data_IF_987019109500
#
_entry.id   IF_987019109500
#
_cell.length_a   1.000
_cell.length_b   1.000
_cell.length_c   1.000
_cell.angle_alpha   90.00
_cell.angle_beta   90.00
_cell.angle_gamma   90.00
#
_symmetry.space_group_name_H-M   'P 1'
#
loop_
_entity.id
_entity.type
_entity.pdbx_description
1 polymer ?
#
# COMPACT_ATOMS: atom_id res chain seq x y z
N UNK A 1 20.00 -11.17 -3.37
CA UNK A 1 19.45 -10.57 -4.41
C UNK A 1 18.35 -9.93 -4.34
N UNK A 2 18.37 -8.59 -4.59
CA UNK A 2 17.80 -7.81 -4.63
C UNK A 2 16.84 -6.88 -5.75
N UNK A 3 15.84 -6.86 -5.70
CA UNK A 3 15.21 -6.50 -7.17
C UNK A 3 15.50 -4.95 -6.82
N UNK A 4 15.69 -3.78 -7.88
CA UNK A 4 16.37 -2.64 -8.14
C UNK A 4 15.34 -2.09 -9.02
N UNK A 5 13.87 -1.79 -8.59
CA UNK A 5 12.82 -0.60 -9.88
C UNK A 5 13.88 0.35 -10.26
N UNK A 6 14.08 0.16 -11.48
CA UNK A 6 15.17 1.10 -11.88
C UNK A 6 14.58 2.79 -12.16
N UNK A 7 15.54 3.54 -11.77
CA UNK A 7 14.74 5.36 -11.29
C UNK A 7 14.81 5.43 -10.32
N UNK A 8 15.03 6.81 -9.69
CA UNK A 8 13.94 8.16 -9.54
C UNK A 8 14.97 9.00 -9.88
N UNK A 9 14.20 9.85 -10.73
CA UNK A 9 14.71 11.32 -11.38
C UNK A 9 13.47 11.50 -9.71
N UNK A 10 14.68 12.60 -8.96
CA UNK A 10 13.64 13.41 -8.02
C UNK A 10 12.48 13.62 -8.38
N UNK A 11 12.16 14.04 -9.34
CA UNK A 11 10.67 14.81 -10.06
C UNK A 11 9.38 13.75 -9.29
N UNK A 12 9.99 12.28 -9.87
CA UNK A 12 9.04 11.47 -9.55
C UNK A 12 8.74 11.46 -7.90
N UNK A 13 9.87 11.26 -7.01
CA UNK A 13 9.53 11.49 -5.74
C UNK A 13 8.72 12.65 -5.23
N UNK A 14 8.99 13.54 -5.89
CA UNK A 14 8.07 14.92 -5.68
C UNK A 14 6.63 14.84 -5.91
N UNK A 15 6.24 13.97 -6.86
CA UNK A 15 5.14 14.11 -7.62
C UNK A 15 4.46 13.11 -6.60
N UNK A 16 4.96 11.65 -6.37
CA UNK A 16 4.47 10.62 -5.59
C UNK A 16 4.12 11.24 -3.82
N UNK A 17 5.25 12.16 -3.60
CA UNK A 17 4.86 12.69 -2.37
C UNK A 17 3.95 13.79 -1.95
N UNK A 18 3.26 14.72 -3.24
CA UNK A 18 2.49 15.34 -3.11
C UNK A 18 1.17 14.43 -3.72
N UNK A 19 1.10 13.59 -4.41
CA UNK A 19 -0.37 12.81 -4.52
C UNK A 19 -0.48 11.87 -2.95
N UNK A 20 0.47 11.13 -2.52
CA UNK A 20 0.58 10.70 -1.16
C UNK A 20 0.22 11.34 -0.37
N UNK A 21 0.30 13.07 -0.08
CA UNK A 21 -0.19 14.44 1.02
C UNK A 21 -1.91 14.48 0.33
N UNK A 22 -1.99 14.41 -1.07
CA UNK A 22 -3.73 14.59 -1.42
C UNK A 22 -4.31 13.09 -0.59
N UNK A 23 -3.76 12.15 -0.57
CA UNK A 23 -4.50 11.06 -0.19
C UNK A 23 -4.80 11.11 0.91
N UNK A 24 -3.53 11.20 2.19
CA UNK A 24 -3.63 11.27 3.40
C UNK A 24 -5.00 11.92 3.82
N UNK A 25 -5.48 13.21 3.15
CA UNK A 25 -6.22 14.44 3.82
C UNK A 25 -7.93 13.36 3.41
N UNK A 26 -8.06 12.23 2.60
CA UNK A 26 -9.18 12.18 2.17
C UNK A 26 -9.26 10.19 2.78
N UNK A 27 -8.25 10.12 3.23
CA UNK A 27 -7.95 8.26 3.56
C UNK A 27 -8.74 8.32 4.53
N UNK A 28 -8.88 8.97 5.85
CA UNK A 28 -9.41 8.76 7.15
C UNK A 28 -11.26 8.84 6.77
N UNK A 29 -11.64 9.42 6.08
CA UNK A 29 -13.02 9.31 5.60
C UNK A 29 -13.62 8.08 4.71
N UNK A 30 -12.75 7.20 4.32
CA UNK A 30 -13.35 6.32 2.91
C UNK A 30 -12.59 5.11 4.02
N UNK A 31 -12.06 4.92 4.38
CA UNK A 31 -11.29 3.39 5.18
C UNK A 31 -11.94 3.58 6.79
N UNK A 32 -12.00 1.92 7.46
CA UNK A 32 -12.41 1.40 8.49
C UNK A 32 -11.40 2.40 9.42
N UNK A 33 -12.54 2.89 10.53
CA UNK A 33 -11.82 2.90 12.17
C UNK A 33 -10.51 1.59 12.40
N UNK A 34 -10.80 0.56 11.97
CA UNK A 34 -10.22 -0.33 12.43
C UNK A 34 -8.55 -0.50 11.68
N UNK A 35 -8.53 -0.24 10.07
CA UNK A 35 -7.38 0.09 9.80
C UNK A 35 -6.59 1.03 10.33
N UNK A 36 -5.74 0.99 10.90
CA UNK A 36 -3.92 1.35 12.37
C UNK A 36 -3.18 1.34 11.22
N UNK A 37 -3.14 0.49 10.06
CA UNK A 37 -1.48 0.69 9.23
C UNK A 37 -1.76 1.97 8.61
N UNK A 38 -0.39 2.61 8.20
CA UNK A 38 -0.12 3.74 7.48
C UNK A 38 -1.20 4.98 7.44
N UNK A 39 -1.92 4.81 8.25
CA UNK A 39 -2.70 6.07 8.21
C UNK A 39 -2.38 6.89 10.05
N UNK A 40 -2.22 8.17 10.00
CA UNK A 40 -1.63 9.05 9.98
C UNK A 40 -2.98 9.27 11.59
N UNK A 41 -2.30 9.40 12.63
CA UNK A 41 -2.91 9.37 13.90
C UNK A 41 -3.53 7.96 14.21
N UNK A 42 -3.47 6.77 13.89
CA UNK A 42 -3.89 5.88 13.90
C UNK A 42 -3.03 4.81 14.52
N UNK A 43 -2.42 3.93 15.52
CA UNK A 43 -1.71 3.16 16.40
C UNK A 43 -1.96 1.81 16.62
N UNK A 44 -1.28 0.85 16.12
CA UNK A 44 -1.51 -0.49 16.60
C UNK A 44 -2.11 -0.68 18.00
N UNK A 45 -1.80 -0.26 18.81
CA UNK A 45 -2.29 -0.51 20.29
C UNK A 45 -3.62 -0.43 20.21
N UNK A 46 -4.44 0.35 19.10
CA UNK A 46 -5.58 0.59 19.26
C UNK A 46 -6.60 -0.88 18.79
N UNK A 47 -5.59 -1.41 18.11
CA UNK A 47 -6.05 -3.13 17.63
C UNK A 47 -6.13 -3.84 18.37
N UNK A 48 -4.67 -3.96 19.43
CA UNK A 48 -4.82 -4.65 20.66
C UNK A 48 -5.44 -4.56 21.29
N UNK A 49 -5.52 -3.22 21.86
CA UNK A 49 -6.49 -2.67 22.81
C UNK A 49 -8.14 -3.67 22.14
N UNK A 50 -8.88 -3.29 21.37
CA UNK A 50 -9.80 -3.78 20.67
C UNK A 50 -9.66 -5.08 21.07
N UNK A 51 -9.15 -5.84 20.28
CA UNK A 51 -8.96 -7.83 20.68
C UNK A 51 -9.02 -7.68 21.62
N UNK A 52 -8.42 -7.36 23.13
CA UNK A 52 -8.60 -7.68 24.22
C UNK A 52 -9.78 -7.39 24.92
N UNK A 53 -10.45 -6.08 23.83
CA UNK A 53 -11.76 -6.19 24.66
C UNK A 53 -13.13 -6.95 24.60
N UNK A 54 -12.92 -7.60 23.52
CA UNK A 54 -13.39 -8.64 23.01
C UNK A 54 -13.73 -9.84 23.56
N UNK A 55 -12.57 -10.39 24.12
CA UNK A 55 -11.43 -11.47 24.45
C UNK A 55 -12.17 -11.57 25.94
N UNK A 56 -12.07 -10.52 26.49
CA UNK A 56 -12.18 -10.45 27.97
C UNK A 56 -14.10 -10.05 27.84
N UNK A 57 -14.56 -9.52 26.94
CA UNK A 57 -16.08 -9.42 27.31
C UNK A 57 -17.04 -10.01 28.22
N UNK A 58 -17.54 -9.64 29.21
CA UNK A 58 -18.26 -10.48 29.75
C UNK A 58 -19.75 -10.91 29.32
N UNK A 59 -19.99 -10.15 27.84
CA UNK A 59 -21.48 -10.46 27.45
C UNK A 59 -22.12 -11.22 26.65
N UNK A 60 -20.87 -12.12 26.12
CA UNK A 60 -20.55 -13.39 25.42
C UNK A 60 -20.24 -15.04 25.99
N UNK A 61 -21.74 -16.06 26.04
CA UNK A 61 -21.13 -17.20 26.53
C UNK A 61 -20.55 -17.64 25.15
N UNK A 62 -20.29 -17.26 24.04
CA UNK A 62 -20.21 -17.55 22.90
C UNK A 62 -19.06 -18.56 22.62
N UNK A 63 -18.51 -19.15 21.79
CA UNK A 63 -16.92 -19.86 21.46
C UNK A 63 -16.81 -18.71 21.04
N UNK A 64 -15.04 -18.01 21.01
CA UNK A 64 -14.51 -17.06 20.32
C UNK A 64 -13.24 -17.58 19.66
N UNK A 65 -13.15 -16.87 18.12
CA UNK A 65 -11.83 -17.46 17.36
C UNK A 65 -11.38 -16.30 17.30
N UNK A 66 -9.95 -16.33 16.75
CA UNK A 66 -9.13 -15.09 16.10
C UNK A 66 -8.37 -15.67 15.25
N UNK A 67 -8.64 -15.06 13.74
CA UNK A 67 -7.80 -15.36 12.71
C UNK A 67 -7.13 -14.80 12.40
N UNK A 68 -5.86 -14.88 12.46
CA UNK A 68 -5.11 -14.23 11.69
C UNK A 68 -4.55 -14.25 10.88
N UNK A 69 -4.67 -12.83 9.69
CA UNK A 69 -4.11 -13.04 8.47
C UNK A 69 -2.75 -12.39 7.89
N UNK A 70 -2.27 -12.69 6.84
CA UNK A 70 -1.33 -12.26 6.95
C UNK A 70 -0.99 -11.83 4.40
N UNK A 71 -0.29 -11.16 4.38
CA UNK A 71 -0.60 -11.53 3.02
C UNK A 71 0.92 -10.97 2.30
N UNK A 72 1.41 -12.31 1.61
CA UNK A 72 2.96 -12.89 1.23
C UNK A 72 3.65 -12.00 0.38
N UNK A 73 4.80 -11.26 0.69
CA UNK A 73 4.83 -10.20 -0.43
C UNK A 73 3.68 -8.96 -0.96
N UNK A 74 3.14 -8.41 -0.10
CA UNK A 74 1.92 -7.60 0.13
C UNK A 74 2.31 -6.37 -1.37
N UNK A 75 3.55 -5.77 -1.04
CA UNK A 75 3.81 -4.68 -2.03
C UNK A 75 4.02 -5.25 -3.32
N UNK A 76 4.63 -6.38 -3.90
CA UNK A 76 5.18 -7.30 -4.95
C UNK A 76 4.51 -7.64 -5.60
N UNK A 77 2.98 -8.40 -4.59
CA UNK A 77 1.57 -9.00 -5.81
C UNK A 77 0.48 -7.86 -5.69
N UNK A 78 0.51 -6.67 -5.72
CA UNK A 78 -0.33 -5.36 -6.29
C UNK A 78 -0.26 -5.26 -7.75
N UNK A 79 -2.15 -6.20 -8.48
CA UNK A 79 -2.41 -6.15 -9.46
C UNK A 79 -2.56 -4.59 -10.14
N UNK A 80 -2.16 -3.93 -11.20
CA UNK A 80 -2.15 -2.46 -11.69
C UNK A 80 -3.66 -2.14 -11.60
N UNK A 81 -4.13 -3.10 -12.82
CA UNK A 81 -5.78 -3.19 -13.32
C UNK A 81 -6.74 -3.14 -11.59
N UNK A 82 -6.44 -3.90 -10.63
CA UNK A 82 -7.15 -3.81 -9.46
C UNK A 82 -7.11 -2.57 -8.75
N UNK A 83 -5.44 -2.11 -9.00
CA UNK A 83 -5.65 -0.51 -7.77
C UNK A 83 -6.19 0.56 -8.46
N UNK A 84 -6.00 0.36 -9.90
CA UNK A 84 -7.20 1.77 -10.41
C UNK A 84 -8.52 1.59 -10.59
N UNK A 85 -9.13 0.67 -10.44
CA UNK A 85 -10.54 0.18 -10.63
C UNK A 85 -10.90 0.35 -9.17
N UNK A 86 -9.91 0.12 -7.62
CA UNK A 86 -10.49 0.23 -6.55
C UNK A 86 -10.44 1.63 -6.70
N UNK A 87 -9.32 2.85 -7.32
CA UNK A 87 -9.71 4.24 -6.89
C UNK A 87 -10.48 4.61 -7.59
N UNK A 88 -11.03 4.01 -8.79
CA UNK A 88 -12.44 4.64 -9.38
C UNK A 88 -13.39 4.17 -8.57
N UNK A 89 -13.60 3.06 -7.95
CA UNK A 89 -14.88 2.85 -7.10
C UNK A 89 -15.09 3.71 -5.58
N UNK A 90 -13.83 4.24 -5.26
CA UNK A 90 -14.16 5.19 -4.48
C UNK A 90 -14.12 6.59 -4.62
N UNK A 91 -14.19 6.88 -6.18
CA UNK A 91 -14.76 7.81 -6.32
C UNK A 91 -13.85 9.11 -7.13
N UNK A 92 -12.31 8.30 -6.26
CA UNK A 92 -11.42 9.43 -7.48
C UNK A 92 -11.45 10.31 -8.93
N UNK A 93 -11.12 11.30 -8.53
CA UNK A 93 -11.31 11.67 -10.03
C UNK A 93 -10.40 11.87 -10.88
N UNK A 94 -10.52 11.40 -12.28
CA UNK A 94 -9.79 10.92 -13.47
C UNK A 94 -8.59 11.50 -13.66
N UNK A 95 -8.55 13.11 -13.27
CA UNK A 95 -6.91 13.35 -13.20
C UNK A 95 -5.74 12.72 -12.47
N UNK A 96 -6.59 12.74 -10.84
CA UNK A 96 -6.17 12.14 -10.04
C UNK A 96 -5.08 10.59 -10.60
N UNK A 97 -6.27 9.53 -10.54
CA UNK A 97 -6.12 8.38 -11.32
C UNK A 97 -5.17 8.81 -12.14
N UNK A 98 -5.29 9.21 -13.58
CA UNK A 98 -3.74 9.43 -14.45
C UNK A 98 -2.43 9.82 -14.18
N UNK A 99 -2.72 10.60 -13.33
CA UNK A 99 -1.58 11.21 -12.40
C UNK A 99 -0.81 9.73 -11.92
N UNK A 100 -1.80 8.93 -11.00
CA UNK A 100 -1.21 7.34 -10.11
C UNK A 100 -1.10 6.67 -11.97
N UNK A 101 -1.58 6.40 -12.76
CA UNK A 101 -0.96 5.75 -13.83
C UNK A 101 0.52 6.54 -14.07
N UNK A 102 0.26 7.62 -14.46
CA UNK A 102 2.05 7.54 -15.01
C UNK A 102 3.03 7.71 -14.30
N UNK A 103 2.78 7.00 -12.98
CA UNK A 103 3.89 6.47 -11.97
C UNK A 103 3.83 4.97 -11.90
N UNK A 104 3.17 4.16 -12.65
CA UNK A 104 2.94 2.85 -13.19
C UNK A 104 3.16 2.97 -14.58
N UNK A 105 3.44 3.28 -15.07
CA UNK A 105 3.62 3.30 -17.00
C UNK A 105 4.93 2.71 -17.16
N UNK A 106 4.70 1.53 -17.76
CA UNK A 106 6.11 0.76 -18.13
C UNK A 106 6.95 0.13 -16.91
N UNK A 107 6.81 0.35 -15.96
CA UNK A 107 7.56 -0.17 -14.71
C UNK A 107 9.07 -1.04 -15.36
N UNK A 108 9.83 -1.06 -14.76
CA UNK A 108 10.77 -2.18 -15.03
C UNK A 108 11.97 -2.16 -13.65
N UNK A 109 12.48 -3.44 -13.76
CA UNK A 109 13.67 -3.34 -12.74
C UNK A 109 14.63 -3.87 -13.15
N UNK A 110 15.23 -4.25 -12.10
CA UNK A 110 16.98 -5.36 -12.76
C UNK A 110 17.21 -6.18 -11.05
N UNK A 111 17.85 -7.12 -11.60
CA UNK A 111 17.93 -8.14 -10.46
C UNK A 111 19.71 -7.99 -10.09
N UNK A 112 19.80 -7.35 -8.86
CA UNK A 112 20.92 -7.26 -8.18
C UNK A 112 21.61 -8.08 -7.33
N UNK A 113 22.55 -8.92 -8.07
CA UNK A 113 23.29 -9.86 -7.07
C UNK A 113 24.69 -9.81 -6.95
N UNK A 114 25.84 -9.84 -5.74
CA UNK A 114 27.12 -9.85 -5.87
C UNK A 114 27.74 -8.66 -6.63
N UNK A 115 26.72 -7.56 -6.37
CA UNK A 115 27.19 -6.04 -7.16
C UNK A 115 26.90 -6.12 -8.95
N UNK A 116 26.46 -7.30 -9.51
CA UNK A 116 26.34 -7.43 -10.85
C UNK A 116 24.73 -7.32 -11.16
N UNK A 117 23.90 -6.81 -12.07
CA UNK A 117 22.96 -6.65 -12.53
C UNK A 117 22.63 -7.21 -13.83
N UNK A 118 21.41 -7.74 -13.66
CA UNK A 118 20.92 -8.30 -15.02
C UNK A 118 20.39 -7.46 -15.99
N UNK A 119 19.84 -7.92 -16.89
CA UNK A 119 19.37 -6.83 -17.91
C UNK A 119 18.11 -6.58 -17.50
N UNK A 120 17.34 -5.20 -17.89
CA UNK A 120 16.37 -4.70 -17.66
C UNK A 120 15.00 -6.19 -17.62
N UNK A 121 13.94 -5.96 -17.00
CA UNK A 121 12.95 -6.60 -17.46
C UNK A 121 11.25 -5.54 -16.90
N UNK A 122 10.39 -5.65 -17.25
CA UNK A 122 9.33 -5.13 -17.18
C UNK A 122 8.30 -5.71 -16.50
N UNK A 123 7.93 -4.72 -14.80
CA UNK A 123 7.10 -5.53 -13.94
C UNK A 123 5.41 -5.05 -14.45
N UNK A 124 4.90 -6.32 -14.11
CA UNK A 124 3.33 -6.30 -14.56
C UNK A 124 2.41 -5.94 -13.16
N UNK A 125 3.60 -6.34 -12.40
CA UNK A 125 2.78 -5.87 -10.79
C UNK A 125 3.51 -5.47 -9.67
N UNK A 126 3.17 -4.88 -8.75
CA UNK A 126 3.54 -4.27 -7.44
C UNK A 126 3.96 -3.20 -7.64
N UNK A 127 3.80 -2.36 -5.78
CA UNK A 127 4.25 -1.06 -5.90
C UNK A 127 5.86 -1.35 -5.64
N UNK A 128 6.33 0.09 -5.38
CA UNK A 128 7.84 0.63 -5.47
C UNK A 128 7.89 0.75 -3.64
N UNK A 129 8.40 -0.30 -2.66
CA UNK A 129 9.15 -0.34 -1.29
C UNK A 129 9.93 1.17 -1.49
N UNK A 130 9.51 1.95 -0.25
CA UNK A 130 10.29 3.17 -0.16
C UNK A 130 9.55 3.92 -1.13
N UNK A 131 8.72 4.18 -1.54
CA UNK A 131 7.53 5.13 -2.04
C UNK A 131 6.87 6.07 -1.10
N UNK A 132 6.96 7.50 -1.70
CA UNK A 132 6.04 8.29 -0.77
C UNK A 132 4.87 8.13 -0.62
N UNK A 133 4.41 7.16 -1.96
CA UNK A 133 2.98 6.69 -1.75
C UNK A 133 2.76 5.06 -1.52
N UNK A 134 3.61 4.26 -1.50
CA UNK A 134 3.82 2.82 -1.07
C UNK A 134 4.23 2.88 0.70
N UNK A 135 3.52 2.71 1.55
CA UNK A 135 3.82 2.81 3.08
C UNK A 135 4.62 2.11 3.73
#
# INVERSE_FOLDING_TARGET
MHLIQAYPHTVVKILAKILSRRLETVLPSIISKDQTGFIKGRHSYFNVRRLLNIMYSSATDSDECVVSLDAEKAFDRVEFDCLFVVLSRFGFGGNFISWIKLLYQQPSAVVCTNFQTSKPFKLQRGTRQGSPLSP
#
